data_IF_363398612522
#
_entry.id   IF_363398612522
#
_cell.length_a   1.000
_cell.length_b   1.000
_cell.length_c   1.000
_cell.angle_alpha   90.00
_cell.angle_beta   90.00
_cell.angle_gamma   90.00
#
_symmetry.space_group_name_H-M   'P 1'
#
loop_
_entity.id
_entity.type
_entity.pdbx_description
1 polymer ?
#
# COMPACT_ATOMS: atom_id res chain seq x y z
N UNK A 1 6.41 -21.26 -30.54
CA UNK A 1 6.81 -19.68 -30.64
C UNK A 1 5.91 -18.98 -31.17
N UNK A 2 5.78 -17.70 -30.10
CA UNK A 2 4.49 -17.28 -31.14
C UNK A 2 5.18 -16.23 -32.35
N UNK A 3 4.69 -16.62 -33.92
CA UNK A 3 4.77 -15.84 -34.85
C UNK A 3 4.65 -14.48 -34.78
N UNK A 4 6.07 -13.66 -34.92
CA UNK A 4 6.05 -12.69 -35.20
C UNK A 4 5.22 -12.22 -36.30
N UNK A 5 4.00 -11.62 -36.29
CA UNK A 5 2.55 -10.97 -37.00
C UNK A 5 3.34 -9.25 -38.24
N UNK A 6 4.84 -9.36 -38.40
CA UNK A 6 5.45 -7.82 -38.60
C UNK A 6 4.31 -8.01 -40.42
N UNK A 7 4.08 -8.90 -40.96
CA UNK A 7 3.56 -8.32 -42.32
C UNK A 7 2.51 -8.16 -42.56
N UNK A 8 1.41 -8.53 -41.51
CA UNK A 8 -0.30 -8.13 -41.30
C UNK A 8 -0.04 -6.88 -40.47
N UNK A 9 0.98 -6.85 -39.55
CA UNK A 9 1.17 -5.50 -39.10
C UNK A 9 1.66 -4.35 -39.82
N UNK A 10 2.51 -4.83 -40.77
CA UNK A 10 2.42 -3.28 -42.21
C UNK A 10 1.60 -2.92 -42.54
N UNK A 11 0.92 -4.22 -43.25
CA UNK A 11 -0.57 -4.20 -44.18
C UNK A 11 -1.43 -3.15 -43.14
N UNK A 12 -2.35 -3.83 -41.91
CA UNK A 12 -2.86 -3.08 -41.11
C UNK A 12 -2.05 -1.51 -40.71
N UNK A 13 -1.36 -0.93 -40.46
CA UNK A 13 -1.22 -0.11 -40.24
C UNK A 13 -0.86 0.91 -41.65
N UNK A 14 -0.50 0.30 -42.89
CA UNK A 14 -0.81 1.34 -43.61
C UNK A 14 -2.32 1.56 -43.95
N UNK A 15 -3.38 0.82 -44.08
CA UNK A 15 -4.34 1.32 -44.11
C UNK A 15 -5.12 1.80 -42.99
N UNK A 16 -4.71 1.64 -41.71
CA UNK A 16 -4.84 2.69 -40.87
C UNK A 16 -4.25 4.24 -41.49
N UNK A 17 -3.04 4.48 -41.58
CA UNK A 17 -2.73 5.72 -42.34
C UNK A 17 -3.81 6.33 -43.77
N UNK A 18 -4.37 5.14 -44.33
CA UNK A 18 -5.24 5.33 -45.29
C UNK A 18 -3.92 5.27 -47.03
N UNK A 19 -3.00 4.64 -46.45
CA UNK A 19 -2.15 4.92 -47.87
C UNK A 19 -2.12 3.63 -48.69
N UNK A 20 -1.73 3.86 -50.07
CA UNK A 20 -1.94 2.41 -51.07
C UNK A 20 -0.46 2.36 -50.99
N UNK A 21 0.01 0.88 -51.32
CA UNK A 21 1.16 0.47 -51.52
C UNK A 21 2.09 1.09 -52.02
N UNK A 22 1.84 2.17 -52.90
CA UNK A 22 2.77 2.50 -53.90
C UNK A 22 3.44 3.71 -53.07
N UNK A 23 2.30 4.56 -52.37
CA UNK A 23 2.71 5.41 -51.27
C UNK A 23 3.87 5.47 -50.58
N UNK A 24 3.20 4.13 -49.38
CA UNK A 24 4.13 3.53 -48.53
C UNK A 24 5.75 3.23 -49.28
N UNK A 25 5.50 2.81 -50.77
CA UNK A 25 6.78 2.51 -51.18
C UNK A 25 7.77 3.34 -51.33
N UNK A 26 6.78 4.52 -51.87
CA UNK A 26 7.34 6.03 -52.32
C UNK A 26 7.86 6.62 -51.21
N UNK A 27 7.29 6.28 -49.94
CA UNK A 27 7.98 7.36 -48.63
C UNK A 27 9.04 6.41 -48.14
N UNK A 28 9.06 5.29 -48.45
CA UNK A 28 10.38 4.59 -47.86
C UNK A 28 11.92 4.59 -48.86
N UNK A 29 11.59 4.85 -49.52
CA UNK A 29 12.26 4.79 -50.80
C UNK A 29 12.67 3.46 -51.60
N UNK A 30 11.73 2.70 -51.36
CA UNK A 30 11.21 0.78 -52.07
C UNK A 30 10.47 0.87 -52.99
N UNK A 31 10.74 -0.14 -54.07
CA UNK A 31 9.61 -0.45 -54.67
C UNK A 31 8.15 -0.49 -54.62
N UNK A 32 7.33 -0.64 -54.93
CA UNK A 32 5.39 -0.87 -54.83
C UNK A 32 5.54 -2.96 -54.70
N UNK A 33 6.37 -3.33 -55.43
CA UNK A 33 6.79 -4.60 -55.50
C UNK A 33 7.56 -4.97 -54.03
N UNK A 34 8.24 -4.23 -53.24
CA UNK A 34 8.86 -4.49 -52.30
C UNK A 34 7.84 -5.10 -51.41
N UNK A 35 6.49 -3.66 -51.20
CA UNK A 35 5.70 -3.43 -50.09
C UNK A 35 4.41 -4.74 -50.37
N UNK A 36 4.34 -5.26 -51.71
CA UNK A 36 3.75 -6.23 -51.65
C UNK A 36 3.92 -7.31 -51.24
N UNK A 37 5.29 -7.94 -51.50
CA UNK A 37 6.17 -9.32 -51.37
C UNK A 37 5.94 -8.91 -49.94
N UNK A 38 5.81 -7.39 -48.95
CA UNK A 38 5.94 -7.41 -47.72
C UNK A 38 5.11 -8.34 -47.02
N UNK A 39 3.43 -7.52 -47.86
CA UNK A 39 2.40 -7.93 -47.30
C UNK A 39 2.21 -8.84 -47.36
N UNK A 40 1.91 -9.67 -48.57
CA UNK A 40 1.99 -10.89 -49.05
C UNK A 40 2.64 -12.08 -48.19
N UNK A 41 4.09 -12.10 -47.42
CA UNK A 41 4.51 -12.88 -46.72
C UNK A 41 5.42 -13.53 -47.53
N UNK A 42 5.57 -13.05 -48.56
CA UNK A 42 6.50 -13.52 -49.60
C UNK A 42 8.28 -13.43 -49.07
N UNK A 43 8.60 -12.02 -48.54
CA UNK A 43 9.83 -11.47 -48.11
C UNK A 43 9.68 -10.47 -46.86
N UNK A 44 10.87 -10.30 -45.99
CA UNK A 44 10.05 -8.96 -44.86
C UNK A 44 11.00 -7.99 -45.28
N UNK A 45 10.84 -6.82 -44.92
CA UNK A 45 11.68 -5.72 -44.78
C UNK A 45 12.94 -5.92 -43.83
N UNK A 46 14.23 -5.13 -45.15
CA UNK A 46 15.42 -5.13 -44.50
C UNK A 46 15.37 -4.53 -43.17
N UNK A 47 16.07 -5.40 -41.80
CA UNK A 47 16.35 -5.03 -40.42
C UNK A 47 16.50 -3.83 -40.21
N UNK A 48 17.42 -2.86 -41.68
CA UNK A 48 17.57 -1.17 -41.56
C UNK A 48 16.17 -0.64 -41.74
N UNK A 49 15.36 -0.82 -42.22
CA UNK A 49 14.13 -0.61 -42.78
C UNK A 49 13.30 -0.23 -41.85
N UNK A 50 13.30 -1.10 -40.54
CA UNK A 50 12.40 -1.34 -39.80
C UNK A 50 12.21 0.44 -38.58
N UNK A 51 13.32 0.93 -38.31
CA UNK A 51 13.15 3.01 -37.45
C UNK A 51 12.21 3.52 -38.50
N UNK A 52 12.66 3.11 -40.05
CA UNK A 52 11.83 4.01 -40.68
C UNK A 52 10.29 3.96 -40.84
N UNK A 53 10.19 2.48 -41.42
CA UNK A 53 8.36 2.10 -41.04
C UNK A 53 7.85 2.98 -39.86
N UNK A 54 8.71 2.61 -38.50
CA UNK A 54 7.93 2.37 -37.48
C UNK A 54 7.86 3.81 -36.84
N UNK A 55 8.69 5.06 -37.83
CA UNK A 55 8.40 6.22 -37.74
C UNK A 55 7.59 6.96 -38.42
N UNK A 56 7.41 6.22 -39.76
CA UNK A 56 6.25 6.22 -40.65
C UNK A 56 5.31 6.17 -40.09
N UNK A 57 4.87 5.32 -39.45
CA UNK A 57 3.37 4.41 -38.84
C UNK A 57 3.17 5.37 -37.15
N UNK A 58 4.38 5.93 -36.56
CA UNK A 58 4.61 6.50 -35.15
C UNK A 58 4.31 5.79 -34.71
N UNK A 59 4.63 4.73 -34.34
CA UNK A 59 4.75 3.13 -33.49
C UNK A 59 6.18 3.01 -33.11
N UNK A 60 6.83 2.21 -31.87
CA UNK A 60 7.53 1.15 -31.98
C UNK A 60 7.80 0.32 -32.62
N UNK A 61 9.67 0.09 -32.72
CA UNK A 61 9.86 -1.03 -33.31
C UNK A 61 8.78 -2.48 -32.94
N UNK A 62 8.58 -2.33 -31.69
CA UNK A 62 8.58 -3.76 -30.74
C UNK A 62 6.53 -3.79 -31.23
N UNK A 63 5.89 -2.88 -31.57
CA UNK A 63 4.65 -2.82 -32.08
C UNK A 63 4.31 -3.01 -33.04
N UNK A 64 5.74 -2.54 -33.82
CA UNK A 64 5.23 -2.82 -35.84
C UNK A 64 5.97 -4.35 -35.93
N UNK A 65 6.71 -5.17 -35.51
CA UNK A 65 6.65 -6.54 -35.14
C UNK A 65 5.66 -7.22 -34.50
N UNK A 66 4.93 -6.71 -33.85
CA UNK A 66 4.02 -7.21 -33.04
C UNK A 66 4.24 -8.29 -31.78
N UNK A 67 5.59 -7.06 -31.28
CA UNK A 67 5.97 -8.23 -30.14
C UNK A 67 5.28 -7.35 -29.38
N UNK A 68 4.55 -7.89 -28.06
CA UNK A 68 4.41 -7.82 -26.83
C UNK A 68 5.20 -8.64 -26.09
N UNK A 69 5.98 -7.46 -25.46
CA UNK A 69 6.74 -8.31 -24.41
C UNK A 69 5.66 -8.59 -23.27
N UNK A 70 5.70 -10.16 -23.18
CA UNK A 70 4.90 -10.65 -21.95
C UNK A 70 5.23 -9.32 -20.81
N UNK A 71 3.81 -9.06 -20.21
CA UNK A 71 3.62 -7.88 -19.85
C UNK A 71 4.06 -8.14 -18.12
N UNK A 72 5.61 -7.79 -18.22
CA UNK A 72 6.61 -8.24 -17.23
C UNK A 72 6.06 -7.16 -15.61
N UNK A 73 5.73 -7.62 -14.26
CA UNK A 73 5.40 -6.81 -13.41
C UNK A 73 5.96 -4.98 -13.74
N UNK A 74 7.49 -5.28 -13.61
CA UNK A 74 7.91 -4.03 -14.33
C UNK A 74 7.39 -3.04 -15.05
N UNK A 75 6.94 -3.41 -16.24
CA UNK A 75 5.84 -2.83 -16.98
C UNK A 75 4.48 -2.57 -17.23
N UNK A 76 3.84 -2.90 -15.74
CA UNK A 76 2.35 -2.50 -15.65
C UNK A 76 2.92 -1.68 -14.43
N UNK A 77 3.86 -1.69 -13.12
CA UNK A 77 4.56 -0.36 -12.75
C UNK A 77 4.79 0.57 -13.83
N UNK A 78 5.51 0.72 -14.93
CA UNK A 78 5.63 2.20 -15.14
C UNK A 78 4.36 2.35 -16.12
N UNK A 79 3.65 1.93 -16.80
CA UNK A 79 2.29 2.11 -17.11
C UNK A 79 1.22 2.80 -16.07
N UNK A 80 1.24 2.07 -14.69
CA UNK A 80 0.35 2.49 -13.65
C UNK A 80 1.48 4.20 -13.30
N UNK A 81 2.55 4.47 -13.29
CA UNK A 81 3.08 4.89 -12.76
C UNK A 81 3.13 6.23 -14.15
N UNK A 82 3.08 6.19 -15.11
CA UNK A 82 3.07 6.68 -16.36
C UNK A 82 1.48 7.25 -16.34
N UNK A 83 0.38 6.58 -16.24
CA UNK A 83 -0.82 7.54 -15.68
C UNK A 83 -0.98 8.23 -14.70
N UNK A 84 -0.27 8.04 -13.95
CA UNK A 84 -0.79 8.69 -12.42
C UNK A 84 0.02 10.16 -12.89
N UNK A 85 1.31 10.17 -13.60
CA UNK A 85 2.06 11.67 -13.93
C UNK A 85 1.24 12.07 -14.97
N UNK A 86 0.58 11.75 -15.99
CA UNK A 86 -0.42 12.33 -16.82
C UNK A 86 -1.43 12.94 -16.35
N UNK A 87 -1.77 12.49 -15.27
CA UNK A 87 -3.65 12.74 -14.56
C UNK A 87 -3.39 13.99 -14.04
N UNK A 88 -4.41 15.00 -14.19
CA UNK A 88 -4.66 16.33 -13.59
C UNK A 88 -4.73 15.51 -11.99
N UNK A 89 -4.06 16.56 -10.64
CA UNK A 89 -4.18 16.59 -9.68
C UNK A 89 -5.36 16.14 -9.00
N UNK A 90 -6.66 16.56 -9.58
CA UNK A 90 -7.99 16.37 -8.95
C UNK A 90 -8.75 15.16 -9.50
N UNK A 91 -8.16 14.72 -10.56
CA UNK A 91 -8.76 12.65 -10.98
C UNK A 91 -7.07 11.55 -10.30
N UNK A 92 -6.59 12.29 -9.51
CA UNK A 92 -5.27 11.42 -8.99
C UNK A 92 -6.15 10.03 -8.08
N UNK A 93 -6.60 11.33 -7.11
CA UNK A 93 -6.89 10.57 -5.95
C UNK A 93 -8.03 9.14 -6.50
N UNK A 94 -9.20 9.73 -7.29
CA UNK A 94 -10.46 9.24 -7.79
C UNK A 94 -9.63 8.12 -8.45
N UNK A 95 -8.73 8.01 -9.44
CA UNK A 95 -8.13 6.88 -9.88
C UNK A 95 -7.30 5.98 -9.30
N UNK A 96 -6.82 5.97 -8.39
CA UNK A 96 -5.78 5.64 -7.43
C UNK A 96 -6.98 4.53 -6.66
N UNK A 97 -8.42 5.24 -5.99
CA UNK A 97 -9.10 4.98 -5.54
C UNK A 97 -10.15 3.90 -6.18
N UNK A 98 -10.24 3.66 -7.21
CA UNK A 98 -10.88 3.47 -8.76
C UNK A 98 -9.71 2.37 -9.00
N UNK A 99 -8.52 1.89 -8.91
CA UNK A 99 -7.62 0.58 -8.95
C UNK A 99 -7.49 -0.05 -7.93
N UNK A 100 -7.39 0.44 -6.73
CA UNK A 100 -7.50 -0.22 -5.45
C UNK A 100 -8.71 -0.87 -4.86
N UNK A 101 -10.17 -0.21 -5.83
CA UNK A 101 -11.26 -1.12 -5.62
C UNK A 101 -11.29 -2.41 -6.65
N UNK A 102 -10.73 -1.94 -7.76
CA UNK A 102 -11.02 -3.20 -8.60
C UNK A 102 -9.62 -4.35 -8.51
N UNK A 103 -8.67 -4.13 -7.83
CA UNK A 103 -7.36 -4.78 -7.49
C UNK A 103 -7.95 -5.80 -6.17
N UNK A 104 -9.17 -5.28 -5.34
CA UNK A 104 -9.76 -5.50 -4.08
C UNK A 104 -10.83 -6.43 -4.99
N UNK A 105 -11.87 -5.87 -5.71
CA UNK A 105 -12.50 -7.25 -6.60
C UNK A 105 -11.84 -7.96 -7.50
N UNK A 106 -10.60 -7.74 -7.65
CA UNK A 106 -10.27 -9.20 -8.33
C UNK A 106 -9.13 -10.26 -7.29
N UNK A 107 -9.25 -9.54 -6.21
CA UNK A 107 -9.32 -10.44 -4.80
C UNK A 107 -9.89 -11.53 -4.30
N UNK A 108 -11.52 -10.55 -4.52
CA UNK A 108 -12.54 -10.84 -3.78
C UNK A 108 -13.12 -12.15 -4.48
N UNK A 109 -13.30 -11.80 -5.91
CA UNK A 109 -14.10 -12.63 -6.79
C UNK A 109 -13.41 -13.99 -7.46
N UNK A 110 -14.39 -14.99 -8.07
CA UNK A 110 -13.92 -16.04 -8.45
C UNK A 110 -13.44 -15.68 -9.99
N UNK A 111 -13.64 -14.43 -10.77
CA UNK A 111 -13.43 -14.05 -11.93
C UNK A 111 -12.05 -13.95 -12.48
N UNK A 112 -11.27 -13.73 -11.68
CA UNK A 112 -9.63 -13.21 -11.86
C UNK A 112 -8.73 -14.49 -11.51
N UNK A 113 -9.39 -15.39 -10.42
CA UNK A 113 -8.29 -16.11 -10.12
C UNK A 113 -7.74 -17.32 -11.01
N UNK A 114 -8.16 -17.36 -12.12
CA UNK A 114 -7.46 -18.10 -13.55
C UNK A 114 -6.55 -17.51 -14.27
N UNK A 115 -6.08 -16.47 -13.61
CA UNK A 115 -4.89 -15.09 -14.65
C UNK A 115 -4.13 -15.02 -13.52
N UNK A 116 -3.84 -15.70 -12.19
CA UNK A 116 -3.10 -14.63 -11.14
C UNK A 116 -2.99 -16.16 -10.34
N UNK A 117 -1.85 -16.06 -9.57
CA UNK A 117 -1.28 -17.13 -9.12
C UNK A 117 -1.65 -17.63 -7.91
N UNK A 118 -3.06 -17.48 -7.51
CA UNK A 118 -4.00 -17.50 -5.96
C UNK A 118 -4.60 -18.71 -6.54
N UNK A 119 -4.76 -19.35 -5.25
CA UNK A 119 -5.68 -20.94 -5.40
C UNK A 119 -6.74 -20.69 -5.34
N UNK A 120 -7.66 -21.25 -6.17
CA UNK A 120 -9.11 -20.73 -6.75
C UNK A 120 -10.43 -21.33 -6.24
N UNK A 121 -9.92 -22.13 -5.06
CA UNK A 121 -10.67 -23.19 -4.05
C UNK A 121 -10.86 -22.57 -2.80
N UNK A 122 -10.18 -21.56 -2.23
CA UNK A 122 -10.18 -21.20 -0.93
C UNK A 122 -10.79 -20.19 -0.77
N UNK A 123 -12.20 -20.64 0.23
CA UNK A 123 -13.13 -18.97 0.54
C UNK A 123 -12.28 -18.26 1.14
N UNK A 124 -12.31 -17.16 0.49
CA UNK A 124 -11.71 -15.62 1.33
C UNK A 124 -12.60 -14.97 2.09
N UNK A 125 -14.13 -15.32 2.05
CA UNK A 125 -15.21 -14.67 2.57
C UNK A 125 -14.51 -15.28 4.67
N UNK A 126 -15.26 -14.01 5.30
CA UNK A 126 -15.25 -14.50 6.93
C UNK A 126 -16.56 -15.70 6.92
N UNK A 127 -16.15 -17.04 7.10
CA UNK A 127 -17.01 -17.79 7.10
C UNK A 127 -18.10 -18.08 8.46
N UNK A 128 -16.98 -17.52 9.11
CA UNK A 128 -18.17 -17.36 10.82
C UNK A 128 -18.93 -16.08 11.23
N UNK A 129 -18.80 -15.07 10.78
CA UNK A 129 -19.48 -13.10 10.15
C UNK A 129 -20.66 -13.29 9.85
N UNK A 130 -22.08 -13.04 10.31
CA UNK A 130 -22.40 -12.08 9.20
C UNK A 130 -22.32 -11.30 8.37
N UNK A 131 -23.01 -11.38 6.61
CA UNK A 131 -22.17 -10.67 5.95
C UNK A 131 -22.45 -8.99 6.73
N UNK A 132 -21.76 -8.06 6.54
CA UNK A 132 -22.04 -7.03 6.98
C UNK A 132 -21.73 -6.44 5.91
N UNK A 133 -22.80 -5.52 5.02
CA UNK A 133 -22.61 -4.76 3.59
C UNK A 133 -21.61 -3.58 3.89
N UNK A 134 -20.72 -3.67 2.79
CA UNK A 134 -19.87 -2.78 3.12
C UNK A 134 -18.49 -3.36 3.72
N UNK A 135 -18.28 -4.53 3.67
CA UNK A 135 -17.15 -5.25 4.59
C UNK A 135 -16.53 -6.30 3.91
N UNK A 136 -15.29 -6.34 3.54
CA UNK A 136 -14.75 -7.62 3.08
C UNK A 136 -13.18 -7.53 3.01
N UNK A 137 -12.63 -8.93 3.60
CA UNK A 137 -11.17 -8.63 3.94
C UNK A 137 -10.74 -9.86 3.01
N UNK A 138 -9.34 -10.09 2.72
CA UNK A 138 -8.57 -11.03 1.22
C UNK A 138 -7.32 -11.53 2.01
N UNK A 139 -7.15 -12.19 2.95
CA UNK A 139 -5.45 -12.58 2.84
C UNK A 139 -4.79 -13.50 2.47
N UNK A 140 -3.81 -13.17 1.87
CA UNK A 140 -2.71 -14.25 1.03
C UNK A 140 -1.37 -13.91 1.45
N UNK A 141 -0.50 -14.81 1.39
CA UNK A 141 0.91 -14.60 1.54
C UNK A 141 1.65 -13.17 0.94
N UNK A 142 0.72 -13.09 -0.07
CA UNK A 142 1.63 -12.14 -0.79
C UNK A 142 0.82 -10.20 -0.47
N UNK A 143 -0.20 -10.58 0.36
CA UNK A 143 -0.84 -9.48 0.78
C UNK A 143 -2.03 -9.57 1.30
N UNK A 144 -2.26 -8.65 2.37
CA UNK A 144 -3.63 -8.76 3.08
C UNK A 144 -4.39 -7.26 2.28
N UNK A 145 -5.63 -7.27 1.71
CA UNK A 145 -6.63 -6.45 1.67
C UNK A 145 -8.31 -6.33 2.00
N UNK A 146 -8.70 -5.18 2.67
CA UNK A 146 -9.76 -5.13 3.98
C UNK A 146 -10.52 -4.12 2.97
N UNK A 147 -11.90 -4.10 3.18
CA UNK A 147 -12.57 -3.20 2.64
C UNK A 147 -13.84 -2.87 3.87
N UNK A 148 -13.70 -1.36 4.68
CA UNK A 148 -14.50 -1.39 5.55
C UNK A 148 -15.23 -0.09 5.33
N UNK A 149 -16.60 -0.11 5.05
CA UNK A 149 -17.28 1.36 4.90
C UNK A 149 -16.51 2.12 3.80
N UNK A 150 -16.23 3.25 3.89
CA UNK A 150 -15.43 3.62 2.46
C UNK A 150 -13.86 3.64 1.92
N UNK A 151 -13.78 2.65 2.99
CA UNK A 151 -12.18 2.66 2.95
C UNK A 151 -11.42 1.59 2.33
N UNK A 152 -10.32 1.42 1.97
CA UNK A 152 -9.70 0.22 1.02
C UNK A 152 -8.07 -0.57 1.82
N UNK A 153 -7.82 -0.64 3.08
CA UNK A 153 -6.60 -1.20 3.30
C UNK A 153 -5.70 -2.49 2.40
N UNK A 154 -4.86 -2.01 2.20
CA UNK A 154 -3.77 -2.68 1.72
C UNK A 154 -2.58 -2.74 2.45
N UNK A 155 -1.99 -4.43 2.55
CA UNK A 155 -1.18 -4.16 3.03
C UNK A 155 -0.20 -5.35 2.35
N UNK A 156 1.30 -5.28 2.41
CA UNK A 156 2.08 -6.24 1.86
C UNK A 156 2.20 -7.43 2.69
N UNK A 157 2.12 -8.81 2.88
CA UNK A 157 2.59 -9.98 3.91
C UNK A 157 4.34 -9.87 4.46
N UNK A 158 4.70 -9.07 3.42
CA UNK A 158 6.33 -8.95 3.68
C UNK A 158 6.73 -7.94 4.57
N UNK A 159 5.70 -7.26 5.54
CA UNK A 159 5.96 -6.57 6.99
C UNK A 159 5.36 -6.94 8.05
N UNK A 160 4.31 -8.50 7.94
CA UNK A 160 3.71 -8.99 8.89
C UNK A 160 4.57 -9.92 9.30
N UNK A 161 5.72 -10.65 10.51
CA UNK A 161 5.76 -11.34 10.78
C UNK A 161 4.98 -11.88 11.81
N UNK A 162 4.52 -12.75 12.14
CA UNK A 162 3.60 -13.86 12.92
C UNK A 162 4.62 -13.51 13.92
N UNK A 163 4.41 -12.92 15.12
CA UNK A 163 4.57 -12.27 16.57
C UNK A 163 5.09 -13.81 16.92
N UNK A 164 6.60 -14.26 17.38
CA UNK A 164 7.20 -15.29 18.36
C UNK A 164 6.27 -15.29 19.61
N UNK A 165 6.08 -16.48 20.19
CA UNK A 165 5.81 -16.91 21.64
C UNK A 165 6.55 -15.97 22.49
N UNK A 166 7.43 -15.54 22.36
CA UNK A 166 8.12 -14.30 23.55
C UNK A 166 7.35 -13.18 22.96
N UNK A 167 7.15 -12.51 22.07
CA UNK A 167 6.90 -11.71 21.14
C UNK A 167 5.08 -11.53 21.98
N UNK A 168 4.56 -12.40 21.60
CA UNK A 168 3.14 -12.36 22.57
C UNK A 168 3.28 -12.78 23.60
N UNK A 169 3.92 -13.13 24.77
CA UNK A 169 3.90 -12.98 25.89
C UNK A 169 4.19 -11.71 26.44
N UNK A 170 4.97 -11.07 25.47
CA UNK A 170 5.60 -9.53 26.23
C UNK A 170 4.31 -8.75 25.89
N UNK A 171 3.22 -9.26 24.41
CA UNK A 171 2.38 -8.06 24.59
C UNK A 171 1.48 -8.50 25.07
N UNK A 172 1.18 -9.33 25.54
CA UNK A 172 0.10 -10.27 26.46
C UNK A 172 0.74 -9.25 27.75
N UNK A 173 1.64 -9.59 28.47
CA UNK A 173 2.10 -8.20 29.73
C UNK A 173 2.23 -7.08 29.67
N UNK A 174 2.60 -6.56 28.63
CA UNK A 174 2.25 -5.18 28.37
C UNK A 174 0.54 -4.34 28.27
N UNK A 175 -0.11 -5.55 27.28
CA UNK A 175 -1.78 -5.15 27.63
C UNK A 175 -1.98 -5.27 29.00
N UNK A 176 -2.06 -6.76 29.29
CA UNK A 176 -2.20 -7.02 31.40
C UNK A 176 -1.85 -5.63 32.06
N UNK A 177 -0.73 -5.25 32.04
CA UNK A 177 -0.69 -3.52 32.59
C UNK A 177 -1.47 -2.86 32.00
N UNK A 178 -1.70 -2.58 31.21
CA UNK A 178 -2.44 -1.21 30.34
C UNK A 178 -4.11 -1.63 31.01
N UNK A 179 -4.46 -2.95 31.23
CA UNK A 179 -5.80 -3.28 31.71
C UNK A 179 -6.03 -2.49 33.03
N UNK A 180 -5.42 -1.87 34.13
CA UNK A 180 -5.54 -1.51 35.16
C UNK A 180 -5.72 0.07 34.74
N UNK A 181 -6.84 0.45 35.06
CA UNK A 181 -7.69 1.62 35.38
C UNK A 181 -6.63 3.04 35.61
N UNK A 182 -5.91 2.15 37.15
CA UNK A 182 -5.28 3.26 37.80
C UNK A 182 -3.75 3.41 37.09
N UNK A 183 -3.20 2.62 36.76
CA UNK A 183 -1.98 2.81 35.54
C UNK A 183 -2.47 3.29 34.48
N UNK A 184 -3.70 2.93 33.42
CA UNK A 184 -3.54 4.24 32.73
C UNK A 184 -3.59 5.52 33.31
N UNK A 185 -4.64 6.04 34.30
CA UNK A 185 -4.85 7.10 34.78
C UNK A 185 -3.46 8.09 35.02
N UNK A 186 -2.58 7.18 36.08
CA UNK A 186 -0.93 7.79 36.00
C UNK A 186 -0.28 7.78 34.63
N UNK A 187 -0.19 6.65 34.00
CA UNK A 187 0.39 6.73 32.43
C UNK A 187 -0.23 7.87 31.64
N UNK A 188 -1.15 8.18 31.53
CA UNK A 188 -2.13 9.61 30.73
C UNK A 188 -1.56 10.67 31.16
N UNK A 189 -1.78 10.76 32.80
CA UNK A 189 -1.40 12.06 33.70
C UNK A 189 0.14 12.18 33.53
N UNK A 190 0.96 11.51 33.52
CA UNK A 190 2.32 11.94 33.14
C UNK A 190 2.87 12.00 31.81
N UNK A 191 2.37 11.38 30.66
CA UNK A 191 2.05 12.13 29.76
C UNK A 191 1.67 13.57 29.25
N UNK A 192 0.26 13.83 29.80
CA UNK A 192 0.44 15.22 29.72
C UNK A 192 1.54 15.95 30.15
N UNK A 193 1.69 15.93 30.75
CA UNK A 193 2.36 16.72 32.06
C UNK A 193 3.83 17.49 31.18
N UNK A 194 4.17 15.50 30.74
CA UNK A 194 5.70 15.67 29.89
C UNK A 194 5.92 16.08 28.75
N UNK A 195 4.60 15.80 28.03
CA UNK A 195 4.71 16.01 26.22
C UNK A 195 5.12 17.74 25.81
N UNK A 196 5.10 18.61 26.60
CA UNK A 196 5.32 19.56 26.04
C UNK A 196 6.71 20.05 26.35
N UNK A 197 7.14 19.25 27.29
CA UNK A 197 8.44 19.90 27.84
C UNK A 197 9.43 18.36 27.83
N UNK A 198 10.61 18.35 27.35
CA UNK A 198 11.32 17.30 27.30
C UNK A 198 12.54 17.20 28.76
N UNK A 199 12.68 18.03 29.31
CA UNK A 199 13.28 18.23 30.40
C UNK A 199 12.78 17.88 31.90
N UNK A 200 11.34 18.45 31.77
CA UNK A 200 10.19 17.95 32.96
C UNK A 200 9.63 16.64 33.53
N UNK A 201 10.42 16.64 34.77
CA UNK A 201 10.34 15.35 35.60
C UNK A 201 9.41 15.88 36.80
N UNK A 202 8.46 15.13 36.85
CA UNK A 202 6.59 15.82 37.63
C UNK A 202 6.94 15.20 39.42
N UNK A 203 6.79 15.50 40.23
CA UNK A 203 6.95 15.21 41.47
C UNK A 203 5.29 14.03 42.27
N UNK A 204 5.49 13.14 42.87
CA UNK A 204 4.84 11.95 43.19
C UNK A 204 3.15 12.86 43.57
N UNK A 205 3.25 14.23 44.49
CA UNK A 205 1.86 14.50 44.87
C UNK A 205 1.41 15.40 43.70
N UNK A 206 2.11 16.02 42.68
CA UNK A 206 1.50 16.59 41.77
C UNK A 206 0.84 15.56 40.93
N UNK A 207 1.30 14.63 40.36
CA UNK A 207 0.77 13.30 39.95
C UNK A 207 -0.38 12.72 40.70
N UNK A 208 -0.73 12.30 41.86
CA UNK A 208 -1.46 12.12 42.05
C UNK A 208 -2.63 12.90 42.54
N UNK A 209 -2.63 14.77 42.79
CA UNK A 209 -3.52 15.45 42.12
C UNK A 209 -3.78 15.47 41.47
N UNK A 210 -3.34 15.79 40.32
CA UNK A 210 -3.70 15.54 38.66
C UNK A 210 -4.52 14.60 38.27
N UNK A 211 -4.26 13.51 39.09
CA UNK A 211 -5.00 12.09 38.33
C UNK A 211 -6.36 11.84 39.51
N UNK A 212 -6.12 12.13 39.94
CA UNK A 212 -7.11 12.17 41.77
C UNK A 212 -7.26 10.67 41.88
N UNK A 213 -5.82 10.44 42.24
CA UNK A 213 -5.97 8.93 42.82
C UNK A 213 -4.78 9.08 44.63
N UNK A 214 -4.61 8.43 45.26
CA UNK A 214 -3.94 8.25 46.81
C UNK A 214 -2.49 8.22 45.98
N UNK A 215 -1.29 8.96 46.90
CA UNK A 215 -0.03 8.92 46.52
C UNK A 215 0.72 7.16 46.69
N UNK A 216 -0.36 6.33 47.44
CA UNK A 216 -0.07 4.90 47.68
C UNK A 216 -0.74 4.17 46.21
N UNK A 217 -1.56 4.72 45.83
CA UNK A 217 -2.23 3.93 44.60
C UNK A 217 -1.15 4.54 43.11
N UNK A 218 -0.52 6.15 43.28
CA UNK A 218 0.30 6.02 41.94
C UNK A 218 1.39 5.15 42.24
N UNK A 219 2.18 5.06 43.28
CA UNK A 219 3.48 4.22 43.57
C UNK A 219 3.21 3.33 42.81
N UNK A 220 2.29 2.44 43.47
CA UNK A 220 1.49 1.09 43.21
C UNK A 220 1.53 1.11 41.38
N UNK A 221 0.77 2.03 40.60
CA UNK A 221 0.93 2.23 38.88
C UNK A 221 1.91 2.41 38.71
N UNK A 222 3.17 3.34 39.01
CA UNK A 222 4.07 3.88 38.60
C UNK A 222 5.44 2.16 38.50
N UNK A 223 5.57 1.44 38.75
CA UNK A 223 5.90 0.06 39.30
C UNK A 223 5.62 -0.40 37.87
N UNK A 224 4.57 -0.19 37.46
CA UNK A 224 3.96 -1.02 36.15
C UNK A 224 4.09 -0.08 34.62
N UNK A 225 4.90 1.15 34.85
CA UNK A 225 4.88 1.91 33.86
C UNK A 225 6.55 2.13 33.37
N UNK A 226 7.17 2.20 32.62
CA UNK A 226 8.37 2.18 31.79
C UNK A 226 8.64 3.68 31.98
N UNK A 227 9.45 4.45 33.59
CA UNK A 227 9.67 5.29 33.93
C UNK A 227 10.90 5.78 34.09
N UNK A 228 11.47 7.19 33.69
CA UNK A 228 12.73 7.49 34.32
C UNK A 228 12.83 8.24 35.69
N UNK A 229 13.37 8.16 36.54
CA UNK A 229 13.38 9.06 38.02
C UNK A 229 14.99 9.88 38.04
N UNK A 230 14.91 10.96 38.36
CA UNK A 230 16.12 12.16 38.95
C UNK A 230 15.33 12.36 40.41
N UNK A 231 16.73 12.26 40.76
CA UNK A 231 16.70 12.89 42.30
C UNK A 231 16.54 14.72 41.66
N UNK A 232 15.76 15.14 42.74
CA UNK A 232 15.44 16.65 42.96
C UNK A 232 16.33 16.84 43.84
N UNK A 233 16.95 18.88 44.13
CA UNK A 233 17.52 19.38 45.04
C UNK A 233 17.53 18.93 46.48
N UNK A 234 16.25 18.65 46.72
CA UNK A 234 15.68 18.25 48.08
C UNK A 234 15.78 16.74 47.99
N UNK A 235 16.65 15.80 47.19
CA UNK A 235 16.36 14.17 47.70
C UNK A 235 15.11 13.47 47.43
N UNK A 236 14.22 14.54 46.88
CA UNK A 236 12.90 13.56 46.49
C UNK A 236 12.94 13.10 44.85
N UNK A 237 11.95 11.97 44.62
CA UNK A 237 12.45 11.42 43.34
C UNK A 237 11.27 12.27 42.41
N UNK A 238 11.38 12.53 41.11
CA UNK A 238 10.37 13.38 40.32
C UNK A 238 10.52 11.82 38.87
N UNK A 239 9.55 11.93 38.58
CA UNK A 239 9.09 11.01 37.82
C UNK A 239 8.21 11.16 36.15
N UNK A 240 9.10 10.53 34.82
CA UNK A 240 8.84 10.90 33.74
C UNK A 240 8.79 9.60 33.05
N UNK A 241 7.81 9.67 31.77
CA UNK A 241 7.88 8.26 31.02
C UNK A 241 9.48 8.27 30.36
N UNK A 242 9.81 7.29 29.90
CA UNK A 242 10.64 6.76 29.19
C UNK A 242 10.63 7.10 27.48
N UNK A 243 11.88 7.86 27.24
CA UNK A 243 11.75 8.60 25.82
C UNK A 243 11.17 7.51 24.22
N UNK A 244 10.58 5.99 24.37
CA UNK A 244 10.40 5.58 23.23
C UNK A 244 8.66 5.83 23.71
N UNK A 245 8.17 6.00 24.96
CA UNK A 245 7.06 6.24 24.54
C UNK A 245 6.60 7.59 24.77
N UNK A 246 7.03 8.55 24.32
CA UNK A 246 6.93 10.09 24.12
C UNK A 246 6.14 10.06 22.76
N UNK A 247 6.29 9.13 21.50
CA UNK A 247 5.81 9.31 20.19
C UNK A 247 4.55 8.29 20.02
N UNK A 248 3.86 8.07 21.40
CA UNK A 248 2.41 7.18 21.26
C UNK A 248 1.33 8.27 20.32
N UNK A 249 1.27 8.10 19.51
CA UNK A 249 0.73 8.54 18.15
C UNK A 249 -0.84 9.19 19.33
N UNK A 250 -1.27 10.46 19.24
CA UNK A 250 -1.99 11.14 19.57
C UNK A 250 -3.74 10.57 19.20
N UNK A 251 -3.77 9.57 18.19
CA UNK A 251 -5.31 9.25 17.77
C UNK A 251 -5.78 8.11 18.27
N UNK A 252 -4.37 7.41 19.26
CA UNK A 252 -5.52 6.08 19.56
C UNK A 252 -5.77 6.76 21.58
N UNK A 253 -5.23 7.98 22.11
CA UNK A 253 -5.72 8.17 23.20
C UNK A 253 -6.86 8.96 23.44
N UNK A 254 -6.59 9.72 22.22
CA UNK A 254 -8.29 11.03 22.52
C UNK A 254 -9.46 10.65 22.88
N UNK A 255 -9.67 9.22 21.71
CA UNK A 255 -10.91 8.67 22.09
C UNK A 255 -11.06 7.94 23.09
N UNK A 256 -10.35 7.25 23.88
CA UNK A 256 -10.33 6.68 25.40
C UNK A 256 -10.58 7.43 26.39
N UNK A 257 -9.94 8.80 26.29
CA UNK A 257 -9.50 9.44 27.58
C UNK A 257 -11.01 9.75 27.98
N UNK A 258 -11.75 10.65 26.96
CA UNK A 258 -13.06 10.99 26.86
C UNK A 258 -14.18 10.02 27.65
N UNK A 259 -13.93 9.28 27.30
CA UNK A 259 -14.41 7.66 28.20
C UNK A 259 -14.00 7.13 29.71
N UNK A 260 -12.86 7.47 29.57
CA UNK A 260 -12.40 6.85 30.84
C UNK A 260 -12.23 8.18 31.66
N UNK A 261 -12.42 9.68 31.71
CA UNK A 261 -12.42 10.61 32.66
C UNK A 261 -13.45 11.11 33.15
N UNK A 262 -14.42 10.37 32.69
CA UNK A 262 -16.57 10.60 32.87
C UNK A 262 -17.17 9.78 33.66
N UNK A 263 -15.98 8.77 34.04
CA UNK A 263 -16.13 7.45 34.31
C UNK A 263 -16.19 7.13 36.08
#
# INVERSE_FOLDING_TARGET
MENIKLNDQIAFLRRQKGLTQEELARALGVTNQAVSKWESFQCCPDIALLPDIAKLFDVSIDELIGYKSADTFENVYLKIKSLFTQSPAESVFENAFRLSVLLHEAACTQGYKGYAPWDTNKNYGMEEYPHKWGFSACSEPEGNTIYSGNGIFIANGKSYQTPDISQIRDLYLALERLADKNVLRVLYTLYEMTVNNFDLYVSLPDIASKCNLSETDVTTALENIPITIKESENEEPLYRIEGSYTDISLMVFKEQSQMILTA
#
